data_IF_557030965738
#
_entry.id   IF_557030965738
#
_cell.length_a   1.000
_cell.length_b   1.000
_cell.length_c   1.000
_cell.angle_alpha   90.00
_cell.angle_beta   90.00
_cell.angle_gamma   90.00
#
_symmetry.space_group_name_H-M   'P 1'
#
loop_
_entity.id
_entity.type
_entity.pdbx_description
1 polymer ?
#
# COMPACT_ATOMS: atom_id res chain seq x y z
N UNK A 1 -11.64 -4.64 -20.76
CA UNK A 1 -11.16 -4.80 -19.56
C UNK A 1 -11.64 -4.49 -18.22
N UNK A 2 -12.49 -5.51 -17.52
CA UNK A 2 -13.31 -5.35 -16.53
C UNK A 2 -12.04 -5.26 -15.50
N UNK A 3 -12.08 -4.10 -14.99
CA UNK A 3 -11.20 -3.41 -14.13
C UNK A 3 -11.41 -3.40 -12.36
N UNK A 4 -11.19 -4.35 -11.90
CA UNK A 4 -11.50 -4.96 -10.49
C UNK A 4 -12.78 -4.43 -9.71
N UNK A 5 -13.82 -5.85 -9.77
CA UNK A 5 -14.40 -5.42 -9.09
C UNK A 5 -14.47 -5.62 -7.24
N UNK A 6 -14.62 -4.29 -6.86
CA UNK A 6 -14.58 -3.58 -5.15
C UNK A 6 -14.75 -4.72 -4.77
N UNK A 7 -15.46 -5.53 -4.68
CA UNK A 7 -16.15 -6.67 -3.62
C UNK A 7 -15.13 -7.88 -3.43
N UNK A 8 -14.20 -7.94 -4.13
CA UNK A 8 -13.21 -8.79 -4.20
C UNK A 8 -11.34 -8.22 -3.65
N UNK A 9 -11.67 -6.88 -3.56
CA UNK A 9 -9.60 -6.33 -3.56
C UNK A 9 -10.36 -4.78 -2.36
N UNK A 10 -9.24 -5.07 -1.49
CA UNK A 10 -8.75 -4.32 -0.45
C UNK A 10 -8.02 -3.19 -1.50
N UNK A 11 -9.26 -2.44 -1.68
CA UNK A 11 -8.95 -0.68 -1.94
C UNK A 11 -8.41 0.20 -0.56
N UNK A 12 -7.04 -0.07 -0.43
CA UNK A 12 -6.30 1.23 0.14
C UNK A 12 -6.69 2.34 0.19
N UNK A 13 -7.03 3.32 0.97
CA UNK A 13 -6.62 4.65 1.02
C UNK A 13 -4.67 4.79 1.04
N UNK A 14 -4.86 5.86 0.27
CA UNK A 14 -3.15 5.55 0.20
C UNK A 14 -2.29 5.86 0.71
N UNK A 15 -2.58 6.20 2.20
CA UNK A 15 -1.60 6.24 3.68
C UNK A 15 -2.24 5.14 4.58
N UNK A 16 -3.23 4.31 4.09
CA UNK A 16 -3.70 3.61 4.78
C UNK A 16 -2.44 2.26 5.00
N UNK A 17 -2.35 1.75 3.46
CA UNK A 17 -0.88 0.70 3.84
C UNK A 17 -0.23 0.98 4.34
N UNK A 18 0.48 2.36 4.48
CA UNK A 18 1.41 2.46 5.48
C UNK A 18 1.07 2.46 7.01
N UNK A 19 -0.15 2.53 7.09
CA UNK A 19 -0.47 2.97 8.77
C UNK A 19 -0.51 1.42 9.28
N UNK A 20 -0.82 0.21 8.57
CA UNK A 20 -0.79 -0.91 8.67
C UNK A 20 0.81 -1.67 9.27
N UNK A 21 1.66 -0.63 9.22
CA UNK A 21 3.05 -0.86 9.48
C UNK A 21 3.35 -0.27 11.03
N UNK A 22 2.24 0.66 11.26
CA UNK A 22 2.60 1.36 12.72
C UNK A 22 2.90 0.29 14.12
N UNK A 23 4.62 1.48 14.38
CA UNK A 23 5.45 0.30 14.80
C UNK A 23 6.27 -0.57 14.58
N UNK A 24 6.07 -0.67 13.37
CA UNK A 24 7.63 -0.94 12.60
C UNK A 24 8.17 0.12 11.78
N UNK A 25 9.39 -0.88 11.64
CA UNK A 25 10.27 0.60 10.72
C UNK A 25 10.28 0.47 9.24
N UNK A 26 9.73 1.47 8.97
CA UNK A 26 9.01 1.81 7.64
C UNK A 26 10.42 1.78 6.98
N UNK A 27 11.23 0.90 6.01
CA UNK A 27 12.28 0.87 5.41
C UNK A 27 12.63 1.90 3.81
N UNK A 28 11.37 1.52 3.51
CA UNK A 28 11.02 1.86 1.96
C UNK A 28 9.18 1.89 1.83
N UNK A 29 8.97 3.49 1.00
CA UNK A 29 7.45 2.93 0.92
C UNK A 29 7.15 4.14 -0.90
N UNK A 30 7.07 3.40 -1.62
CA UNK A 30 6.72 3.74 -2.93
C UNK A 30 5.79 3.79 -3.55
N UNK A 31 4.99 4.63 -3.92
CA UNK A 31 3.65 5.07 -4.47
C UNK A 31 4.35 4.93 -6.17
N UNK A 32 3.86 4.24 -7.04
CA UNK A 32 3.82 4.65 -8.26
C UNK A 32 2.27 4.44 -9.34
N UNK A 33 1.97 5.57 -9.61
CA UNK A 33 1.05 6.15 -10.35
C UNK A 33 1.21 5.58 -11.60
N UNK A 34 0.18 4.69 -12.44
CA UNK A 34 -0.01 5.00 -13.88
C UNK A 34 -0.98 5.38 -14.78
N UNK A 35 -0.57 6.02 -15.64
CA UNK A 35 -2.15 6.32 -16.67
C UNK A 35 -2.96 5.38 -16.77
N UNK A 36 -4.30 5.70 -16.50
CA UNK A 36 -5.66 5.03 -17.01
C UNK A 36 -6.65 5.79 -17.51
N UNK A 37 -7.42 5.00 -18.73
CA UNK A 37 -8.33 5.60 -19.50
C UNK A 37 -9.34 6.38 -18.63
N UNK A 38 -10.30 7.40 -19.51
CA UNK A 38 -11.19 7.79 -18.71
C UNK A 38 -10.82 9.50 -17.78
N UNK A 39 -9.55 10.05 -17.75
CA UNK A 39 -8.79 10.88 -16.84
C UNK A 39 -8.91 10.11 -15.82
N UNK A 40 -8.32 8.74 -15.28
CA UNK A 40 -7.97 8.06 -14.05
C UNK A 40 -6.56 7.69 -14.09
N UNK A 41 -6.42 7.90 -12.83
CA UNK A 41 -5.15 6.79 -12.34
C UNK A 41 -5.50 5.64 -11.69
N UNK A 42 -4.27 4.59 -12.07
CA UNK A 42 -4.00 3.50 -11.47
C UNK A 42 -2.68 3.46 -10.31
N UNK A 43 -2.85 3.54 -9.05
CA UNK A 43 -1.69 3.76 -8.27
C UNK A 43 -1.80 2.13 -7.60
N UNK A 44 -0.46 1.94 -7.40
CA UNK A 44 0.73 0.92 -6.92
C UNK A 44 1.05 1.62 -5.90
N UNK A 45 0.93 0.89 -4.37
CA UNK A 45 2.17 1.08 -2.97
C UNK A 45 2.66 -0.01 -2.75
N UNK A 46 4.51 -0.12 -2.82
CA UNK A 46 5.03 -1.23 -2.43
C UNK A 46 5.99 -0.46 -0.87
N UNK A 47 5.64 -1.44 -0.02
CA UNK A 47 6.18 -0.85 1.50
C UNK A 47 7.42 -2.42 1.91
N UNK A 48 8.84 -1.86 1.86
CA UNK A 48 9.44 -2.38 2.43
C UNK A 48 9.50 -2.01 3.92
N UNK A 49 9.33 -2.47 5.08
CA UNK A 49 9.41 -2.50 6.39
C UNK A 49 9.97 -3.96 7.20
N UNK A 50 10.57 -3.26 8.18
CA UNK A 50 11.50 -4.00 9.37
C UNK A 50 10.19 -4.22 10.68
N UNK A 51 9.87 -5.80 11.09
CA UNK A 51 9.33 -5.85 12.36
C UNK A 51 10.07 -5.07 13.28
N UNK A 52 9.41 -4.70 14.63
CA UNK A 52 10.70 -4.64 16.08
C UNK A 52 10.64 -5.55 16.50
N UNK A 53 12.08 -6.25 16.98
CA UNK A 53 12.35 -6.99 17.54
C UNK A 53 12.04 -7.13 18.50
N UNK A 54 11.11 -7.75 19.18
CA UNK A 54 10.64 -7.82 20.20
C UNK A 54 11.83 -8.76 21.07
N UNK A 55 12.76 -7.79 21.34
CA UNK A 55 14.09 -7.80 22.57
C UNK A 55 13.00 -8.59 23.64
N UNK A 56 12.29 -9.44 24.11
CA UNK A 56 12.37 -9.72 24.74
C UNK A 56 13.50 -9.38 26.41
N UNK A 57 12.28 -8.73 27.13
CA UNK A 57 13.01 -8.24 28.64
C UNK A 57 13.29 -9.22 29.44
#
# INVERSE_FOLDING_TARGET
MDMFAPEGHCLFQPERLRSEFNGWEVVSFIPNAFTAPENKRKVFATAIARKPNHAAA
#
